data_IF_918019629206
#
_entry.id   IF_918019629206
#
_cell.length_a   1.000
_cell.length_b   1.000
_cell.length_c   1.000
_cell.angle_alpha   90.00
_cell.angle_beta   90.00
_cell.angle_gamma   90.00
#
_symmetry.space_group_name_H-M   'P 1'
#
loop_
_entity.id
_entity.type
_entity.pdbx_description
1 polymer ?
#
# COMPACT_ATOMS: atom_id res chain seq x y z
N UNK A 1 1.50 -13.49 23.70
CA UNK A 1 0.02 -13.39 22.72
C UNK A 1 0.40 -12.05 21.70
N UNK A 2 1.61 -10.85 21.84
CA UNK A 2 1.60 -10.10 20.73
C UNK A 2 2.43 -11.13 19.10
N UNK A 3 3.03 -12.22 19.84
CA UNK A 3 3.93 -12.64 18.14
C UNK A 3 3.08 -13.32 17.27
N UNK A 4 1.89 -13.58 17.77
CA UNK A 4 0.56 -14.56 17.16
C UNK A 4 -0.01 -13.69 16.09
N UNK A 5 -0.16 -11.98 16.61
CA UNK A 5 -0.34 -11.20 15.87
C UNK A 5 0.25 -10.32 15.05
N UNK A 6 1.37 -10.62 15.01
CA UNK A 6 2.41 -9.81 14.42
C UNK A 6 2.10 -11.44 13.27
N UNK A 7 2.01 -12.03 13.26
CA UNK A 7 1.98 -13.13 12.43
C UNK A 7 0.79 -12.72 11.82
N UNK A 8 -0.40 -12.30 12.14
CA UNK A 8 -1.64 -12.07 11.55
C UNK A 8 -1.58 -10.91 10.43
N UNK A 9 -0.96 -9.93 10.66
CA UNK A 9 -1.00 -8.57 10.36
C UNK A 9 0.47 -8.42 9.53
N UNK A 10 1.34 -9.53 9.17
CA UNK A 10 2.07 -10.51 8.19
C UNK A 10 0.96 -10.69 7.17
N UNK A 11 0.31 -11.89 7.41
CA UNK A 11 -0.03 -12.04 6.33
C UNK A 11 -1.41 -12.18 5.67
N UNK A 12 -1.83 -10.54 6.05
CA UNK A 12 -2.55 -9.73 5.81
C UNK A 12 -2.16 -8.94 4.77
N UNK A 13 -0.53 -8.20 5.01
CA UNK A 13 -0.13 -7.41 4.48
C UNK A 13 0.38 -8.42 2.94
N UNK A 14 0.90 -9.32 3.52
CA UNK A 14 1.36 -10.57 2.23
C UNK A 14 0.27 -11.00 1.53
N UNK A 15 -1.03 -10.97 1.66
CA UNK A 15 -2.12 -11.17 1.03
C UNK A 15 -2.52 -9.84 0.11
N UNK A 16 -2.80 -9.20 0.39
CA UNK A 16 -3.09 -7.91 -0.83
C UNK A 16 -2.05 -7.22 -1.20
N UNK A 17 -0.88 -7.30 -0.99
CA UNK A 17 0.44 -6.75 -2.07
C UNK A 17 0.91 -8.05 -2.85
N UNK A 18 0.48 -9.11 -2.72
CA UNK A 18 0.30 -10.36 -3.80
C UNK A 18 -0.71 -10.00 -4.83
N UNK A 19 -2.04 -9.74 -4.22
CA UNK A 19 -2.71 -9.68 -4.73
C UNK A 19 -2.58 -7.89 -5.86
N UNK A 20 -2.64 -7.16 -4.75
CA UNK A 20 -2.15 -5.78 -6.16
C UNK A 20 -1.34 -6.05 -6.74
N UNK A 21 0.16 -6.30 -6.18
CA UNK A 21 1.43 -6.32 -7.47
C UNK A 21 0.68 -7.51 -8.36
N UNK A 22 -0.20 -8.50 -8.61
CA UNK A 22 -0.64 -9.18 -9.81
C UNK A 22 -1.67 -8.44 -10.52
N UNK A 23 -2.28 -7.78 -9.62
CA UNK A 23 -3.28 -6.66 -10.89
C UNK A 23 -2.31 -5.74 -11.54
N UNK A 24 -1.27 -4.84 -10.90
CA UNK A 24 -0.64 -3.98 -11.84
C UNK A 24 0.34 -4.54 -12.38
N UNK A 25 1.09 -5.79 -12.45
CA UNK A 25 1.62 -6.72 -13.16
C UNK A 25 1.07 -7.31 -14.30
N UNK A 26 -0.35 -7.12 -14.36
CA UNK A 26 -1.07 -7.73 -15.77
C UNK A 26 -1.23 -6.61 -16.51
N UNK A 27 -1.28 -5.85 -15.86
CA UNK A 27 -1.85 -3.78 -16.50
C UNK A 27 -0.69 -3.24 -17.23
N UNK A 28 0.32 -4.02 -16.67
CA UNK A 28 2.12 -3.59 -17.51
C UNK A 28 2.17 -2.14 -16.86
N UNK A 29 1.53 -1.89 -16.02
CA UNK A 29 1.80 0.03 -15.19
C UNK A 29 3.16 -0.01 -14.58
N UNK A 30 4.20 0.10 -14.96
CA UNK A 30 5.45 0.06 -13.84
C UNK A 30 5.37 1.39 -13.07
N UNK A 31 4.65 2.05 -13.19
CA UNK A 31 4.82 3.52 -11.84
C UNK A 31 4.16 2.73 -10.87
N UNK A 32 2.69 2.13 -10.88
CA UNK A 32 2.07 1.15 -9.71
C UNK A 32 3.16 -0.04 -9.27
N UNK A 33 3.73 -0.42 -10.29
CA UNK A 33 4.60 -1.80 -9.62
C UNK A 33 6.00 -1.45 -8.71
N UNK A 34 6.28 0.10 -9.19
CA UNK A 34 7.16 1.18 -8.09
C UNK A 34 6.69 1.34 -6.53
N UNK A 35 5.44 1.53 -7.02
CA UNK A 35 4.58 2.11 -5.61
C UNK A 35 4.81 0.95 -4.86
N UNK A 36 4.09 0.10 -5.12
CA UNK A 36 3.60 -1.54 -4.73
C UNK A 36 5.41 -1.87 -3.97
N UNK A 37 6.48 -1.92 -4.52
CA UNK A 37 7.90 -2.10 -4.39
C UNK A 37 8.10 -1.09 -3.29
N UNK A 38 7.84 0.15 -3.24
CA UNK A 38 8.13 1.20 -2.09
C UNK A 38 7.55 0.74 -1.04
N UNK A 39 6.13 0.24 -0.93
CA UNK A 39 5.16 -0.28 0.07
C UNK A 39 6.15 -1.32 0.63
N UNK A 40 6.36 -2.25 -0.30
CA UNK A 40 7.07 -3.40 0.69
C UNK A 40 8.61 -3.11 0.89
N UNK A 41 9.38 -1.96 0.32
CA UNK A 41 10.01 -1.78 1.22
C UNK A 41 10.25 -1.22 2.29
N UNK A 42 9.28 -0.24 2.82
CA UNK A 42 8.78 0.20 3.83
C UNK A 42 7.95 -0.56 4.81
N UNK A 43 7.38 -1.49 4.96
CA UNK A 43 7.22 -3.02 5.74
C UNK A 43 8.08 -3.78 6.10
N UNK A 44 9.60 -4.29 4.72
CA UNK A 44 10.51 -4.76 5.87
C UNK A 44 11.24 -3.70 6.44
N UNK A 45 11.58 -2.30 5.86
CA UNK A 45 11.99 -1.62 7.34
C UNK A 45 11.40 -1.91 8.84
N UNK A 46 10.18 -1.41 8.47
CA UNK A 46 9.44 -1.20 9.87
C UNK A 46 9.24 -3.06 10.91
N UNK A 47 9.38 -3.96 10.28
CA UNK A 47 9.37 -5.27 10.56
C UNK A 47 10.77 -5.71 11.03
N UNK A 48 11.91 -5.04 10.20
CA UNK A 48 13.42 -5.24 10.71
C UNK A 48 13.52 -4.06 11.28
N UNK A 49 12.95 -3.47 11.39
CA UNK A 49 13.45 -2.53 12.80
C UNK A 49 11.76 -2.30 14.56
N UNK A 50 11.00 -3.61 14.00
CA UNK A 50 10.43 -3.47 15.16
C UNK A 50 11.13 -4.55 16.50
N UNK A 51 12.31 -4.62 16.47
CA UNK A 51 13.25 -5.17 17.37
C UNK A 51 13.71 -4.35 18.01
N UNK A 52 13.51 -3.21 17.57
CA UNK A 52 14.41 -1.64 18.20
C UNK A 52 13.08 -1.13 18.92
N UNK A 53 12.42 -0.69 18.03
CA UNK A 53 11.20 0.31 18.25
C UNK A 53 9.72 -1.01 18.99
N UNK A 54 9.77 -1.83 19.54
CA UNK A 54 8.95 -2.45 20.28
C UNK A 54 7.58 -1.72 19.94
N UNK A 55 6.93 -1.39 18.62
CA UNK A 55 5.73 -1.29 18.35
C UNK A 55 4.69 -1.86 19.10
N UNK A 56 3.76 -1.20 19.69
CA UNK A 56 2.30 -1.86 19.66
C UNK A 56 1.59 -2.45 18.93
N UNK A 57 0.78 -3.90 19.11
CA UNK A 57 0.43 -3.95 17.70
C UNK A 57 -1.13 -3.28 17.28
N UNK A 58 -1.47 -2.57 17.68
CA UNK A 58 -2.87 -1.49 17.41
C UNK A 58 -1.69 -0.53 16.44
N UNK A 59 -0.54 -0.25 16.60
CA UNK A 59 -0.06 0.65 15.36
C UNK A 59 0.54 -0.12 14.01
N UNK A 60 0.84 -1.34 14.19
CA UNK A 60 0.66 -2.33 13.13
C UNK A 60 0.38 -2.37 12.10
N UNK A 61 -1.46 -2.60 13.11
CA UNK A 61 -2.50 -2.61 12.25
C UNK A 61 -2.70 -1.21 11.70
N UNK A 62 -2.96 -0.25 12.19
CA UNK A 62 -2.97 1.28 11.52
C UNK A 62 -2.07 1.38 10.33
N UNK A 63 -0.63 0.78 10.37
CA UNK A 63 0.51 0.94 8.92
C UNK A 63 -0.05 -0.11 8.24
N UNK A 64 -0.54 -1.27 8.39
CA UNK A 64 -1.06 -2.30 7.52
C UNK A 64 -2.37 -1.79 6.57
N UNK A 65 -3.22 -0.84 7.56
CA UNK A 65 -4.66 -0.81 7.02
C UNK A 65 -3.93 0.60 5.87
N UNK A 66 -3.00 1.74 6.29
CA UNK A 66 -2.36 2.48 5.21
C UNK A 66 -1.80 1.83 4.30
N UNK A 67 -1.13 1.02 4.37
CA UNK A 67 -0.83 0.09 3.22
C UNK A 67 -1.67 -0.42 1.99
N UNK A 68 -3.13 -1.11 2.64
CA UNK A 68 -3.67 -1.49 1.79
C UNK A 68 -4.58 -0.30 1.05
N UNK A 69 -4.14 1.02 1.83
CA UNK A 69 -5.32 2.08 0.82
C UNK A 69 -4.43 2.21 0.17
N UNK A 70 -3.23 2.26 0.18
CA UNK A 70 -2.54 3.08 -0.69
C UNK A 70 -2.43 1.88 -2.18
N UNK A 71 -2.73 0.91 -2.09
CA UNK A 71 -2.87 -0.47 -3.22
C UNK A 71 -4.23 -0.16 -3.35
N UNK A 72 -5.43 -0.45 -3.11
CA UNK A 72 -6.30 0.41 -3.85
C UNK A 72 -6.43 1.81 -4.01
N UNK A 73 -5.78 2.46 -3.48
CA UNK A 73 -6.00 4.19 -4.66
C UNK A 73 -5.58 3.72 -5.86
N UNK A 74 -4.45 3.23 -6.00
CA UNK A 74 -3.39 2.27 -7.02
C UNK A 74 -4.44 1.83 -7.91
N UNK A 75 -5.53 0.79 -7.49
CA UNK A 75 -6.29 -0.51 -8.18
C UNK A 75 -7.47 0.04 -8.70
N UNK A 76 -7.97 0.99 -7.88
CA UNK A 76 -9.44 1.56 -8.10
C UNK A 76 -9.27 2.35 -9.15
N UNK A 77 -9.93 1.95 -10.66
CA UNK A 77 -10.36 2.65 -11.71
C UNK A 77 -11.24 3.66 -11.75
N UNK A 78 -11.14 4.90 -12.04
CA UNK A 78 -12.18 6.18 -11.77
C UNK A 78 -12.37 6.81 -13.46
N UNK A 79 -13.07 7.42 -13.57
CA UNK A 79 -13.75 7.67 -14.95
C UNK A 79 -12.28 8.54 -16.06
N UNK A 80 -11.74 9.44 -14.85
CA UNK A 80 -10.80 10.06 -15.50
C UNK A 80 -9.26 9.43 -15.20
N UNK A 81 -9.73 8.18 -15.00
CA UNK A 81 -7.97 7.48 -14.96
C UNK A 81 -7.94 6.74 -13.47
N UNK A 82 -7.02 7.09 -11.97
CA UNK A 82 -7.12 6.03 -11.20
C UNK A 82 -7.70 7.00 -10.16
N UNK A 83 -8.27 5.92 -8.95
CA UNK A 83 -8.77 6.70 -7.96
C UNK A 83 -7.67 7.92 -7.02
N UNK A 84 -6.19 8.00 -7.62
CA UNK A 84 -5.51 9.09 -6.95
C UNK A 84 -5.02 10.02 -8.47
N UNK A 85 -5.92 9.83 -9.30
CA UNK A 85 -5.65 10.71 -10.40
C UNK A 85 -7.08 11.40 -10.58
N UNK A 86 -8.26 11.34 -9.20
CA UNK A 86 -9.43 11.81 -9.48
C UNK A 86 -9.62 13.53 -9.08
N UNK A 87 -9.62 14.36 -10.28
CA UNK A 87 -9.57 15.60 -9.55
C UNK A 87 -10.37 16.19 -8.64
N UNK A 88 -10.11 16.27 -7.34
CA UNK A 88 -11.17 17.00 -6.50
C UNK A 88 -11.52 17.91 -5.89
N UNK A 89 -10.63 18.97 -7.00
CA UNK A 89 -10.90 20.48 -6.96
C UNK A 89 -10.42 20.92 -8.14
N UNK A 90 -11.30 21.63 -9.40
CA UNK A 90 -10.67 21.96 -10.91
C UNK A 90 -9.87 22.87 -11.49
N UNK A 91 -8.92 24.04 -10.61
CA UNK A 91 -8.14 24.78 -10.65
C UNK A 91 -6.67 24.55 -10.08
N UNK A 92 -6.34 23.34 -9.59
CA UNK A 92 -5.07 22.73 -9.14
C UNK A 92 -4.54 21.89 -9.79
N UNK A 93 -4.28 21.46 -10.97
CA UNK A 93 -3.88 20.72 -11.79
C UNK A 93 -2.05 20.38 -11.82
N UNK A 94 -1.97 19.39 -10.76
CA UNK A 94 -0.67 18.61 -10.34
C UNK A 94 0.18 17.98 -11.12
N UNK A 95 -0.58 18.09 -12.11
CA UNK A 95 0.41 16.71 -13.31
C UNK A 95 -0.15 15.64 -13.17
N UNK A 96 -1.25 14.80 -12.93
CA UNK A 96 -2.40 13.89 -13.16
C UNK A 96 -2.42 13.60 -14.77
N UNK A 97 -1.20 13.70 -15.30
CA UNK A 97 -1.47 13.06 -16.85
C UNK A 97 -1.34 11.35 -16.63
N UNK A 98 -2.12 10.51 -16.48
CA UNK A 98 -2.01 9.22 -16.15
C UNK A 98 -2.49 8.13 -17.91
#
# INVERSE_FOLDING_TARGET
MQLREHRFVLGFIALYLLIGGAYFLQDSNLEFVIYVGVIVAAFVLLFGTLHITKFPSYILWLISIWGLMHILGGSVQTSDGVLFAYHIYPFLDLGGEF
#
